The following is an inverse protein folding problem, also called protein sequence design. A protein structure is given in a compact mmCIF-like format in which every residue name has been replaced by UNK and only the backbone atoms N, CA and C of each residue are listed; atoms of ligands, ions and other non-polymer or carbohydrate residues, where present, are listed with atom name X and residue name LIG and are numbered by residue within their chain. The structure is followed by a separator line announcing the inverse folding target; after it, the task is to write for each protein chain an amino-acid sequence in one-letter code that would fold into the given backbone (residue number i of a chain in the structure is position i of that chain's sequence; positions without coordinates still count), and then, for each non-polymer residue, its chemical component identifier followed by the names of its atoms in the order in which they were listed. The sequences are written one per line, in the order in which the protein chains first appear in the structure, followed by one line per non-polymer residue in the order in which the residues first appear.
data_IF_955623236290
#
_entry.id   IF_955623236290
#
_cell.length_a   1.000
_cell.length_b   1.000
_cell.length_c   1.000
_cell.angle_alpha   90.00
_cell.angle_beta   90.00
_cell.angle_gamma   90.00
#
_symmetry.space_group_name_H-M   'P 1'
#
loop_
_entity.id
_entity.type
_entity.pdbx_description
1 polymer ?
#
# COMPACT_ATOMS: atom_id res chain seq x y z
N UNK A 1 53.90 35.93 -40.28
CA UNK A 1 53.40 34.90 -41.42
C UNK A 1 51.81 34.80 -40.40
N UNK A 2 50.81 35.08 -41.34
CA UNK A 2 49.47 35.11 -41.17
C UNK A 2 48.71 33.36 -41.24
N UNK A 3 47.81 32.77 -40.22
CA UNK A 3 46.88 31.93 -40.80
C UNK A 3 46.31 31.86 -39.19
N UNK A 4 45.04 32.62 -39.05
CA UNK A 4 43.75 32.12 -39.44
C UNK A 4 43.28 31.23 -39.03
N UNK A 5 42.00 30.89 -37.80
CA UNK A 5 41.06 30.05 -37.42
C UNK A 5 40.72 30.23 -36.10
N UNK A 6 39.61 30.38 -35.48
CA UNK A 6 38.65 30.25 -36.10
C UNK A 6 36.89 30.70 -35.16
N UNK A 7 36.50 31.19 -35.43
CA UNK A 7 35.56 31.65 -34.83
C UNK A 7 34.42 31.46 -35.16
N UNK A 8 33.40 30.65 -34.08
CA UNK A 8 31.57 30.42 -34.65
C UNK A 8 30.77 30.82 -33.09
N UNK A 9 29.64 31.60 -33.40
CA UNK A 9 29.03 31.57 -33.60
C UNK A 9 27.85 30.98 -33.17
N UNK A 10 26.68 31.95 -32.38
CA UNK A 10 25.48 32.14 -31.92
C UNK A 10 24.59 30.57 -32.34
N UNK A 11 23.57 30.43 -31.72
CA UNK A 11 22.23 30.50 -31.86
C UNK A 11 21.23 29.61 -31.51
N UNK A 12 20.41 29.95 -30.43
CA UNK A 12 18.61 31.11 -30.33
C UNK A 12 18.19 30.57 -29.60
N UNK A 13 17.28 31.53 -28.82
CA UNK A 13 16.08 30.89 -28.35
C UNK A 13 15.13 30.57 -28.99
N UNK A 14 14.62 29.32 -28.44
CA UNK A 14 13.49 28.71 -28.74
C UNK A 14 12.18 29.34 -27.76
N UNK A 15 11.50 30.25 -28.29
CA UNK A 15 10.14 30.32 -27.65
C UNK A 15 9.15 29.29 -28.03
N UNK A 16 8.56 28.06 -27.55
CA UNK A 16 7.31 28.09 -28.33
C UNK A 16 6.46 28.22 -26.77
N UNK A 17 5.60 28.68 -27.48
CA UNK A 17 3.88 29.24 -27.43
C UNK A 17 2.96 28.24 -26.45
N UNK A 18 2.14 29.22 -25.93
CA UNK A 18 1.10 28.39 -25.03
C UNK A 18 0.24 27.96 -25.60
N UNK A 19 -0.12 26.49 -24.95
CA UNK A 19 -1.39 26.13 -25.01
C UNK A 19 -1.83 26.35 -23.61
N UNK A 20 -3.22 26.85 -22.92
CA UNK A 20 -3.46 26.85 -22.05
C UNK A 20 -4.61 25.78 -22.67
N UNK A 21 -4.06 24.24 -21.60
CA UNK A 21 -5.01 23.36 -21.85
C UNK A 21 -5.50 23.46 -19.99
N UNK A 22 -6.70 23.20 -20.08
CA UNK A 22 -7.32 23.00 -18.55
C UNK A 22 -6.82 21.89 -18.26
N UNK A 23 -5.79 21.51 -17.40
CA UNK A 23 -5.41 20.07 -16.80
C UNK A 23 -6.54 19.59 -16.25
N UNK A 24 -6.70 18.44 -16.47
CA UNK A 24 -7.72 17.56 -15.77
C UNK A 24 -6.89 17.53 -14.43
N UNK A 25 -7.68 17.69 -13.32
CA UNK A 25 -7.35 17.27 -12.27
C UNK A 25 -6.96 15.98 -12.27
N UNK A 26 -5.55 16.26 -12.14
CA UNK A 26 -4.47 14.80 -12.27
C UNK A 26 -5.04 14.23 -10.73
N UNK A 27 -5.49 12.77 -10.35
CA UNK A 27 -5.32 12.52 -9.14
C UNK A 27 -4.23 12.96 -8.33
N UNK A 28 -3.74 12.92 -7.34
CA UNK A 28 -2.52 12.86 -6.60
C UNK A 28 -1.62 12.00 -7.56
N UNK A 29 -0.58 12.19 -7.87
CA UNK A 29 0.54 10.90 -8.27
C UNK A 29 1.23 10.22 -7.65
N UNK A 30 1.41 10.53 -6.17
CA UNK A 30 1.90 9.88 -4.64
C UNK A 30 0.78 8.27 -4.46
N UNK A 31 -0.14 8.82 -4.58
CA UNK A 31 -1.27 7.71 -3.75
C UNK A 31 -1.12 6.03 -4.69
N UNK A 32 -0.60 6.36 -6.03
CA UNK A 32 -0.89 4.73 -6.85
C UNK A 32 0.80 4.04 -6.40
N UNK A 33 1.60 4.87 -6.71
CA UNK A 33 3.08 4.47 -6.35
C UNK A 33 3.37 3.99 -4.96
N UNK A 34 2.25 4.21 -3.87
CA UNK A 34 2.05 3.89 -2.58
C UNK A 34 1.70 2.44 -2.61
N UNK A 35 0.58 2.47 -3.24
CA UNK A 35 0.09 1.46 -3.09
C UNK A 35 0.52 -0.28 -3.67
N UNK A 36 1.42 0.27 -4.95
CA UNK A 36 2.43 -0.68 -5.77
C UNK A 36 3.36 -1.30 -4.93
N UNK A 37 4.26 0.26 -4.21
CA UNK A 37 5.33 -0.22 -3.13
C UNK A 37 4.45 -1.47 -1.98
N UNK A 38 3.38 -0.81 -1.33
CA UNK A 38 2.76 -2.07 -0.57
C UNK A 38 2.33 -3.15 -1.20
N UNK A 39 1.66 -3.52 -2.25
CA UNK A 39 2.02 -4.30 -2.65
C UNK A 39 2.50 -5.58 -3.15
N UNK A 40 4.11 -4.59 -3.19
CA UNK A 40 5.25 -6.14 -3.60
C UNK A 40 6.15 -6.33 -2.31
N UNK A 41 6.08 -5.51 -1.04
CA UNK A 41 5.96 -5.81 0.33
C UNK A 41 4.91 -6.97 0.39
N UNK A 42 4.07 -7.08 0.58
CA UNK A 42 3.29 -8.08 1.09
C UNK A 42 3.63 -8.85 0.12
N UNK A 43 3.53 -9.20 -0.94
CA UNK A 43 4.28 -10.46 -1.85
C UNK A 43 5.71 -10.84 -1.44
N UNK A 44 6.28 -10.11 -0.99
CA UNK A 44 7.55 -10.56 -0.92
C UNK A 44 7.42 -11.32 0.65
N UNK A 45 6.37 -10.77 1.63
CA UNK A 45 6.43 -11.53 3.05
C UNK A 45 5.55 -12.40 3.18
N UNK A 46 4.80 -12.84 1.85
CA UNK A 46 3.34 -13.81 1.61
C UNK A 46 3.88 -14.11 0.49
N UNK A 47 4.68 -14.78 0.42
CA UNK A 47 5.13 -15.77 -0.73
C UNK A 47 4.15 -17.09 -1.11
N UNK A 48 3.13 -17.13 -0.22
CA UNK A 48 1.76 -18.00 -0.41
C UNK A 48 1.03 -17.48 -0.99
N UNK A 49 0.55 -16.04 -1.32
CA UNK A 49 -0.38 -14.94 -1.66
C UNK A 49 -0.53 -15.25 -3.25
N UNK A 50 -1.54 -16.03 -4.02
CA UNK A 50 -1.07 -16.00 -5.25
C UNK A 50 -2.11 -14.70 -6.03
N UNK A 51 -2.44 -13.75 -5.74
CA UNK A 51 -2.97 -12.22 -5.92
C UNK A 51 -3.19 -11.58 -4.41
N UNK A 52 -2.69 -10.27 -4.38
CA UNK A 52 -2.75 -8.88 -3.82
C UNK A 52 -3.25 -7.92 -4.54
N UNK A 53 -4.50 -7.73 -3.45
CA UNK A 53 -5.70 -6.25 -3.72
C UNK A 53 -5.02 -5.19 -2.55
N UNK A 54 -4.22 -3.89 -3.03
CA UNK A 54 -3.87 -2.87 -2.20
C UNK A 54 -5.10 -1.62 -2.93
N UNK A 55 -5.45 -1.33 -1.70
CA UNK A 55 -6.31 0.22 -2.02
C UNK A 55 -6.05 1.04 -0.87
N UNK A 56 -5.02 2.30 -1.06
CA UNK A 56 -5.32 3.21 0.21
C UNK A 56 -6.89 4.11 -0.23
N UNK A 57 -7.02 4.28 0.59
CA UNK A 57 -8.48 5.21 0.55
C UNK A 57 -7.87 6.54 1.60
N UNK A 58 -7.81 7.19 1.34
CA UNK A 58 -7.89 8.97 1.92
C UNK A 58 -9.35 9.50 1.73
N UNK A 59 -9.91 10.09 3.10
CA UNK A 59 -10.91 10.73 3.70
C UNK A 59 -10.58 11.93 3.86
N UNK A 60 -10.79 13.00 3.77
CA UNK A 60 -10.76 14.53 4.55
C UNK A 60 -10.27 14.52 6.14
N UNK A 61 -9.92 12.88 6.93
CA UNK A 61 -10.02 12.82 8.11
C UNK A 61 -9.57 11.41 7.88
N UNK A 62 -9.20 10.48 7.35
CA UNK A 62 -8.92 9.20 7.67
C UNK A 62 -7.85 8.75 6.39
N UNK A 63 -6.92 8.56 6.68
CA UNK A 63 -6.23 7.42 5.89
C UNK A 63 -6.26 6.04 5.96
N UNK A 64 -6.39 4.88 4.66
CA UNK A 64 -5.97 3.72 5.21
C UNK A 64 -6.07 3.13 4.18
N UNK A 65 -5.56 2.07 4.43
CA UNK A 65 -4.76 0.63 3.85
C UNK A 65 -5.90 -0.63 3.61
N UNK A 66 -6.24 -1.13 2.48
CA UNK A 66 -7.49 -2.18 2.53
C UNK A 66 -6.53 -3.05 1.80
N UNK A 67 -6.28 -4.10 1.95
CA UNK A 67 -5.73 -5.66 1.72
C UNK A 67 -6.44 -6.74 1.46
N UNK A 68 -6.37 -7.39 0.58
CA UNK A 68 -7.16 -8.81 0.20
C UNK A 68 -5.94 -9.28 -0.50
N UNK A 69 -5.53 -10.83 0.25
CA UNK A 69 -5.20 -12.32 0.01
C UNK A 69 -5.58 -13.20 -0.42
N UNK A 70 -5.03 -13.93 -1.66
CA UNK A 70 -5.62 -15.09 -2.13
C UNK A 70 -4.48 -15.59 -1.88
N UNK A 71 -4.97 -17.06 -0.96
CA UNK A 71 -3.55 -17.91 -0.70
C UNK A 71 -4.13 -19.58 -0.97
N UNK A 72 -4.74 -20.58 -2.46
CA UNK A 72 -5.78 -21.10 -2.86
C UNK A 72 -4.45 -22.46 -2.20
N UNK A 73 -3.34 -22.54 -1.71
CA UNK A 73 -2.92 -23.57 -1.13
C UNK A 73 -2.23 -23.51 0.65
N UNK A 74 -3.10 -22.86 1.11
CA UNK A 74 -2.43 -22.60 2.09
C UNK A 74 -3.82 -22.88 3.17
N UNK A 75 -3.63 -23.95 4.35
CA UNK A 75 -4.32 -24.36 5.28
C UNK A 75 -5.02 -23.43 6.42
N UNK A 76 -6.20 -23.42 6.62
CA UNK A 76 -6.80 -22.29 7.83
C UNK A 76 -5.91 -22.57 9.38
N UNK A 77 -4.90 -23.48 9.43
CA UNK A 77 -4.08 -23.23 10.41
C UNK A 77 -2.68 -22.03 10.21
N UNK A 78 -2.20 -21.52 8.67
CA UNK A 78 -1.55 -21.00 8.16
C UNK A 78 -2.27 -19.22 8.08
N UNK A 79 -3.43 -19.45 8.38
CA UNK A 79 -4.39 -18.08 8.30
C UNK A 79 -3.73 -17.29 8.69
N UNK A 80 -3.54 -17.68 10.52
CA UNK A 80 -2.92 -16.20 11.12
C UNK A 80 -2.04 -15.91 10.80
N UNK A 81 -0.53 -16.93 10.75
CA UNK A 81 0.54 -16.28 10.49
C UNK A 81 0.78 -15.62 9.14
N UNK A 82 0.08 -15.91 8.12
CA UNK A 82 -0.28 -14.85 6.81
C UNK A 82 -0.88 -13.74 7.24
N UNK A 83 -1.97 -13.49 8.09
CA UNK A 83 -2.35 -12.15 8.21
C UNK A 83 -1.56 -11.39 9.23
N UNK A 84 -0.81 -12.07 9.94
CA UNK A 84 0.34 -11.12 10.61
C UNK A 84 1.25 -10.93 9.81
N UNK A 85 2.37 -11.91 8.93
CA UNK A 85 3.29 -11.45 7.96
C UNK A 85 2.88 -9.77 6.94
N UNK A 86 1.48 -10.06 6.78
CA UNK A 86 0.92 -9.32 5.56
C UNK A 86 0.45 -7.47 6.33
N UNK A 87 -0.34 -8.22 7.61
CA UNK A 87 -0.31 -6.51 8.38
C UNK A 87 1.21 -6.17 8.80
N UNK A 88 1.89 -6.52 9.23
CA UNK A 88 3.51 -6.42 9.78
C UNK A 88 3.92 -5.27 7.89
N UNK A 89 3.65 -6.45 7.18
CA UNK A 89 4.45 -5.79 5.62
C UNK A 89 3.75 -5.00 4.91
N UNK A 90 2.22 -4.32 5.50
CA UNK A 90 1.40 -3.39 4.82
C UNK A 90 1.70 -2.08 6.13
N UNK A 91 2.22 -2.43 7.53
CA UNK A 91 2.81 -1.15 8.39
C UNK A 91 3.70 -0.62 8.18
N UNK A 92 4.73 -1.72 7.83
CA UNK A 92 6.63 -1.47 7.50
C UNK A 92 6.01 -0.39 6.12
N UNK A 93 5.51 -0.42 5.11
CA UNK A 93 5.47 -0.18 3.50
C UNK A 93 4.36 0.92 3.43
N UNK A 94 3.66 0.79 4.20
CA UNK A 94 2.25 1.98 3.87
C UNK A 94 2.84 3.51 4.15
N UNK A 95 1.91 4.45 3.60
CA UNK A 95 1.98 5.51 3.83
C UNK A 95 2.20 6.25 5.23
N UNK A 96 2.98 7.41 5.87
CA UNK A 96 2.69 7.32 7.31
C UNK A 96 1.48 8.62 7.62
N UNK A 97 0.78 8.31 8.45
CA UNK A 97 -0.47 8.71 9.04
C UNK A 97 -1.45 7.76 8.94
N UNK A 98 -1.46 6.82 8.35
CA UNK A 98 -2.52 5.68 8.49
C UNK A 98 -3.31 5.70 9.97
N UNK A 99 -4.18 5.19 9.72
CA UNK A 99 -5.11 5.12 11.21
C UNK A 99 -5.63 3.88 11.45
N UNK A 100 -5.61 2.81 10.35
CA UNK A 100 -5.99 1.53 10.32
C UNK A 100 -5.40 1.05 8.86
N UNK A 101 -5.78 -0.60 9.00
CA UNK A 101 -5.47 -1.10 8.03
C UNK A 101 -6.42 -2.29 8.15
N UNK A 102 -7.38 -2.81 7.09
CA UNK A 102 -8.22 -3.48 6.94
C UNK A 102 -8.03 -4.70 5.86
N UNK A 103 -7.50 -6.02 6.44
CA UNK A 103 -7.17 -7.41 5.81
C UNK A 103 -8.47 -8.20 5.36
N UNK A 104 -8.09 -9.15 4.35
CA UNK A 104 -9.51 -10.25 4.29
C UNK A 104 -8.21 -11.32 3.65
N UNK A 105 -8.27 -12.74 4.36
CA UNK A 105 -7.68 -13.49 3.42
C UNK A 105 -8.75 -14.50 3.17
N UNK A 106 -8.91 -14.89 1.68
CA UNK A 106 -9.50 -16.24 1.27
C UNK A 106 -8.02 -17.17 0.83
N UNK A 107 -8.65 -18.87 1.54
CA UNK A 107 -8.09 -20.01 0.93
C UNK A 107 -8.23 -20.64 -0.56
N UNK A 108 -9.14 -19.69 -1.09
CA UNK A 108 -9.60 -20.19 -2.88
C UNK A 108 -8.86 -19.58 -3.72
N UNK A 109 -8.83 -19.92 -5.38
CA UNK A 109 -8.30 -19.26 -6.10
C UNK A 109 -9.13 -17.80 -6.03
N UNK A 110 -8.36 -16.89 -6.35
CA UNK A 110 -9.06 -15.61 -6.89
C UNK A 110 -10.27 -15.69 -8.20
N UNK A 111 -11.04 -15.03 -7.76
CA UNK A 111 -12.05 -15.11 -8.80
C UNK A 111 -11.83 -14.45 -10.42
N UNK A 112 -12.38 -14.41 -11.24
CA UNK A 112 -12.39 -13.78 -12.87
C UNK A 112 -11.78 -12.20 -12.45
N UNK A 113 -12.42 -11.56 -11.58
CA UNK A 113 -12.09 -10.40 -11.50
C UNK A 113 -12.30 -10.05 -9.74
N UNK A 114 -10.84 -10.12 -9.27
CA UNK A 114 -10.64 -9.51 -7.74
C UNK A 114 -11.49 -8.39 -7.10
N UNK A 115 -11.66 -8.43 -6.11
CA UNK A 115 -12.42 -7.04 -5.39
C UNK A 115 -12.01 -7.28 -4.33
N UNK A 116 -11.69 -5.96 -3.68
CA UNK A 116 -11.47 -5.48 -2.37
C UNK A 116 -12.56 -5.61 -1.27
N UNK A 117 -14.03 -5.43 -2.05
CA UNK A 117 -15.42 -5.75 -1.22
C UNK A 117 -16.24 -7.15 -1.64
N UNK A 118 -15.35 -8.27 -1.67
CA UNK A 118 -15.77 -9.47 -1.43
C UNK A 118 -15.81 -9.68 0.21
N UNK A 119 -16.75 -11.07 -0.33
CA UNK A 119 -17.46 -11.27 1.42
C UNK A 119 -16.81 -12.59 1.78
N UNK A 120 -16.31 -13.77 0.91
CA UNK A 120 -15.63 -14.76 1.46
C UNK A 120 -14.37 -14.50 1.92
N UNK A 121 -13.83 -15.87 2.43
CA UNK A 121 -12.31 -15.56 3.34
C UNK A 121 -12.71 -16.61 4.59
N UNK A 122 -11.59 -16.65 5.17
CA UNK A 122 -11.36 -17.36 6.38
C UNK A 122 -12.26 -16.19 7.41
N UNK A 123 -12.60 -17.08 8.47
CA UNK A 123 -12.91 -16.77 10.03
C UNK A 123 -12.13 -15.64 10.25
N UNK A 124 -12.13 -14.35 10.02
CA UNK A 124 -11.00 -13.18 10.79
C UNK A 124 -11.08 -12.78 12.42
N UNK A 125 -12.42 -13.42 12.81
CA UNK A 125 -12.43 -13.13 14.58
C UNK A 125 -11.79 -14.20 15.01
N UNK A 126 -11.44 -15.80 14.48
CA UNK A 126 -10.69 -16.30 14.60
C UNK A 126 -9.11 -16.50 14.59
N UNK A 127 -9.09 -15.44 13.38
CA UNK A 127 -7.44 -14.82 13.07
C UNK A 127 -7.56 -13.72 14.30
N UNK A 128 -7.94 -12.94 14.53
CA UNK A 128 -7.66 -11.75 15.64
C UNK A 128 -7.68 -12.83 16.60
N UNK A 129 -8.29 -13.39 17.13
CA UNK A 129 -8.03 -14.07 18.41
C UNK A 129 -7.03 -14.81 18.75
N UNK A 130 -6.11 -15.36 17.64
CA UNK A 130 -5.21 -16.18 17.40
C UNK A 130 -4.18 -15.63 17.66
N UNK A 131 -4.01 -13.66 16.48
CA UNK A 131 -3.42 -12.96 16.88
C UNK A 131 -2.80 -12.36 18.16
N UNK A 132 -4.05 -12.46 19.26
CA UNK A 132 -3.89 -11.35 20.23
C UNK A 132 -4.48 -10.01 19.98
N UNK A 133 -4.93 -9.37 19.35
CA UNK A 133 -6.21 -8.27 18.78
C UNK A 133 -6.84 -7.99 19.79
N UNK A 134 -6.56 -7.08 21.07
CA UNK A 134 -7.86 -6.93 22.12
C UNK A 134 -9.10 -6.45 22.04
N UNK A 135 -9.05 -5.68 20.61
CA UNK A 135 -10.52 -4.65 19.90
C UNK A 135 -10.67 -4.89 18.22
N UNK A 136 -10.57 -6.04 18.11
CA UNK A 136 -10.90 -6.31 16.85
C UNK A 136 -11.98 -5.94 15.79
N UNK A 137 -11.84 -5.19 14.95
CA UNK A 137 -13.36 -4.70 14.41
C UNK A 137 -12.95 -5.43 13.31
N UNK A 138 -13.96 -6.69 13.16
CA UNK A 138 -14.56 -7.70 12.23
C UNK A 138 -16.03 -6.66 11.09
N UNK A 139 -14.89 -6.75 10.30
CA UNK A 139 -16.44 -6.23 9.02
C UNK A 139 -17.24 -7.28 7.71
N UNK A 140 -18.20 -7.54 7.96
CA UNK A 140 -18.88 -8.60 7.22
C UNK A 140 -17.94 -10.07 7.29
N UNK A 141 -17.71 -10.26 8.77
CA UNK A 141 -17.11 -11.49 8.87
C UNK A 141 -15.34 -11.88 8.69
N UNK A 142 -15.66 -11.19 7.41
CA UNK A 142 -14.53 -11.89 7.05
C UNK A 142 -13.28 -10.51 6.80
N UNK A 143 -13.25 -9.82 7.12
CA UNK A 143 -12.05 -8.53 6.88
C UNK A 143 -11.80 -7.98 8.49
N UNK A 144 -10.77 -8.12 8.50
CA UNK A 144 -10.58 -7.54 10.10
C UNK A 144 -9.55 -6.40 9.95
N UNK A 145 -10.18 -5.23 10.88
CA UNK A 145 -9.49 -3.90 10.73
C UNK A 145 -8.81 -3.49 12.24
N UNK A 146 -7.32 -3.00 11.55
CA UNK A 146 -6.35 -3.16 12.73
C UNK A 146 -6.01 -1.28 13.23
N UNK A 147 -6.39 -0.84 14.20
CA UNK A 147 -6.14 0.05 14.41
C UNK A 147 -4.34 0.72 14.00
N UNK A 148 -3.61 1.68 14.22
CA UNK A 148 -2.64 1.99 13.84
C UNK A 148 -2.02 2.03 15.37
N UNK A 149 -2.92 2.70 16.02
CA UNK A 149 -2.29 2.47 17.83
C UNK A 149 -1.73 0.71 18.09
N UNK A 150 -2.52 -0.15 17.61
CA UNK A 150 -2.52 -1.70 17.58
C UNK A 150 -0.64 -1.96 17.12
N UNK A 151 -1.10 -1.74 15.80
CA UNK A 151 0.06 -1.58 14.80
C UNK A 151 1.37 -1.39 15.45
N UNK A 152 1.29 -0.16 16.04
CA UNK A 152 2.39 0.64 16.49
C UNK A 152 3.09 -0.37 17.63
N UNK A 153 1.80 -0.96 18.67
CA UNK A 153 2.32 -1.65 19.63
C UNK A 153 2.93 -3.05 19.21
N UNK A 154 2.49 -3.67 18.35
CA UNK A 154 2.65 -5.06 17.84
C UNK A 154 3.84 -4.82 17.40
N UNK A 155 4.00 -4.03 16.25
CA UNK A 155 5.64 -4.00 15.23
C UNK A 155 6.47 -3.06 15.67
N UNK A 156 5.93 -2.12 16.29
CA UNK A 156 7.20 -1.33 16.72
C UNK A 156 6.78 0.45 16.03
N UNK A 157 6.65 1.85 16.72
CA UNK A 157 6.88 2.85 15.80
C UNK A 157 7.44 2.71 14.52
N UNK A 158 6.50 3.26 13.37
CA UNK A 158 7.59 2.96 11.87
C UNK A 158 8.84 4.27 12.14
N UNK A 159 9.58 3.86 11.17
CA UNK A 159 10.41 4.65 11.29
C UNK A 159 9.95 6.26 9.98
N UNK A 160 10.19 6.87 11.10
CA UNK A 160 9.77 8.32 10.68
C UNK A 160 10.98 8.58 9.53
N UNK A 161 11.12 8.31 8.46
CA UNK A 161 11.23 9.16 7.32
C UNK A 161 11.85 10.30 7.22
N UNK A 162 13.04 10.37 7.64
CA UNK A 162 13.68 11.30 8.27
C UNK A 162 13.49 12.53 7.56
N UNK A 163 12.25 13.64 8.25
CA UNK A 163 12.14 15.11 8.20
C UNK A 163 12.65 15.94 9.36
N UNK A 164 12.77 14.98 10.48
CA UNK A 164 13.69 16.02 11.63
C UNK A 164 15.49 15.68 11.37
N UNK A 165 16.08 16.37 10.48
CA UNK A 165 17.26 16.53 10.58
C UNK A 165 17.99 17.89 10.37
N UNK A 166 17.77 18.02 11.55
CA UNK A 166 18.82 19.51 12.16
C UNK A 166 18.04 21.03 11.53
N UNK A 167 17.94 21.46 13.04
CA UNK A 167 17.38 23.04 13.03
C UNK A 167 19.25 23.67 13.54
#
# INVERSE_FOLDING_TARGET
MRSRGLTAVVVGSAVALGLSACAPAQPPADTAQDAEVVEAAVRAAVPEATDVLVKESGGLRSLAVATRLYAPGADESAAAHIVDAALAAVWESAPNGIDHISISLALSDPPARPSLSEVDGVDMAAVAETLGIDDPQIVDGVRLRVAARELAQRYGARPSTGADSDG
#
